data_IF_127186567410
#
_entry.id   IF_127186567410
#
_cell.length_a   1.000
_cell.length_b   1.000
_cell.length_c   1.000
_cell.angle_alpha   90.00
_cell.angle_beta   90.00
_cell.angle_gamma   90.00
#
_symmetry.space_group_name_H-M   'P 1'
#
loop_
_entity.id
_entity.type
_entity.pdbx_description
1 polymer ?
#
# COMPACT_ATOMS: atom_id res chain seq x y z
N UNK A 1 19.35 -23.47 31.68
CA UNK A 1 19.73 -22.40 30.95
C UNK A 1 18.80 -22.77 29.78
N UNK A 2 18.43 -24.25 29.45
CA UNK A 2 17.83 -24.02 27.90
C UNK A 2 16.39 -23.74 28.05
N UNK A 3 15.93 -23.81 28.76
CA UNK A 3 14.60 -22.96 28.47
C UNK A 3 14.20 -21.24 28.57
N UNK A 4 15.31 -20.29 28.57
CA UNK A 4 15.45 -19.32 28.62
C UNK A 4 15.61 -18.61 27.07
N UNK A 5 16.87 -19.67 26.80
CA UNK A 5 17.29 -19.32 25.27
C UNK A 5 15.95 -19.56 24.70
N UNK A 6 15.04 -20.94 24.79
CA UNK A 6 13.83 -20.90 23.78
C UNK A 6 12.99 -20.03 23.82
N UNK A 7 12.80 -19.09 24.84
CA UNK A 7 11.39 -17.90 25.17
C UNK A 7 12.19 -16.82 24.15
N UNK A 8 13.92 -16.35 24.41
CA UNK A 8 14.42 -15.69 23.50
C UNK A 8 14.47 -15.57 21.82
N UNK A 9 13.78 -17.00 21.62
CA UNK A 9 13.77 -17.40 20.07
C UNK A 9 12.22 -17.07 19.63
N UNK A 10 11.48 -17.41 20.47
CA UNK A 10 9.85 -17.11 19.85
C UNK A 10 9.46 -15.71 19.95
N UNK A 11 10.32 -14.84 21.27
CA UNK A 11 10.25 -13.74 21.03
C UNK A 11 10.56 -12.94 19.97
N UNK A 12 11.61 -13.14 19.33
CA UNK A 12 12.64 -12.67 18.26
C UNK A 12 11.44 -13.02 16.92
N UNK A 13 11.19 -14.05 16.72
CA UNK A 13 10.26 -14.64 15.43
C UNK A 13 9.25 -14.01 15.27
N UNK A 14 7.92 -13.38 16.29
CA UNK A 14 7.15 -12.54 16.67
C UNK A 14 7.04 -11.78 16.85
N UNK A 15 8.52 -10.36 16.30
CA UNK A 15 8.17 -9.25 15.78
C UNK A 15 8.41 -9.52 14.57
N UNK A 16 8.80 -10.28 13.91
CA UNK A 16 8.84 -10.26 12.25
C UNK A 16 7.40 -10.54 11.93
N UNK A 17 6.57 -10.68 12.09
CA UNK A 17 5.03 -11.33 11.65
C UNK A 17 4.48 -9.68 11.83
N UNK A 18 4.71 -8.77 12.40
CA UNK A 18 3.57 -7.37 12.57
C UNK A 18 3.48 -6.28 10.90
N UNK A 19 4.56 -6.99 10.28
CA UNK A 19 4.97 -6.37 8.67
C UNK A 19 3.89 -6.57 7.71
N UNK A 20 2.90 -7.71 7.93
CA UNK A 20 2.57 -8.64 6.50
C UNK A 20 1.18 -7.44 6.38
N UNK A 21 0.59 -6.79 7.22
CA UNK A 21 -1.12 -6.14 7.27
C UNK A 21 -0.35 -4.42 7.38
N UNK A 22 0.59 -3.91 7.19
CA UNK A 22 0.86 -2.67 6.60
C UNK A 22 0.90 -2.22 4.68
N UNK A 23 1.68 -3.38 4.79
CA UNK A 23 1.50 -3.31 2.76
C UNK A 23 0.56 -3.39 2.00
N UNK A 24 0.20 -4.41 2.12
CA UNK A 24 -1.45 -4.27 1.51
C UNK A 24 -2.29 -2.94 1.80
N UNK A 25 -2.62 -3.24 2.75
CA UNK A 25 -3.70 -1.62 3.32
C UNK A 25 -3.22 -0.48 2.46
N UNK A 26 -1.61 -0.21 2.98
CA UNK A 26 -1.41 1.10 2.05
C UNK A 26 -1.19 1.15 0.80
N UNK A 27 -0.73 -0.37 0.14
CA UNK A 27 -0.90 -0.14 -1.36
C UNK A 27 -2.52 0.02 -1.81
N UNK A 28 -3.30 -0.45 -1.29
CA UNK A 28 -4.96 -0.17 -1.53
C UNK A 28 -4.89 1.13 -1.54
N UNK A 29 -4.79 1.92 -0.37
CA UNK A 29 -4.89 3.73 -0.34
C UNK A 29 -4.42 4.28 -0.93
N UNK A 30 -3.17 3.91 -1.65
CA UNK A 30 -2.23 4.73 -2.76
C UNK A 30 -3.02 4.13 -4.30
N UNK A 31 -3.43 3.12 -4.26
CA UNK A 31 -4.50 3.43 -5.40
C UNK A 31 -5.61 3.81 -4.96
N UNK A 32 -6.43 3.95 -4.15
CA UNK A 32 -8.13 4.51 -3.90
C UNK A 32 -7.36 6.00 -4.42
N UNK A 33 -6.47 7.09 -3.91
CA UNK A 33 -6.37 8.25 -3.71
C UNK A 33 -5.84 8.15 -5.54
N UNK A 34 -5.07 7.86 -5.94
CA UNK A 34 -4.74 7.81 -7.12
C UNK A 34 -6.11 7.35 -8.64
N UNK A 35 -7.25 6.49 -8.03
CA UNK A 35 -8.47 6.89 -8.58
C UNK A 35 -9.43 7.83 -8.50
N UNK A 36 -9.04 8.59 -7.34
CA UNK A 36 -9.71 9.81 -6.24
C UNK A 36 -9.09 10.74 -7.46
N UNK A 37 -7.91 11.06 -7.66
CA UNK A 37 -7.33 11.87 -8.61
C UNK A 37 -7.88 12.14 -9.87
N UNK A 38 -8.05 10.50 -10.21
CA UNK A 38 -8.66 11.05 -12.01
C UNK A 38 -9.84 11.00 -12.00
N UNK A 39 -10.90 11.06 -11.16
CA UNK A 39 -12.46 11.36 -10.76
C UNK A 39 -12.61 12.50 -11.03
N UNK A 40 -11.34 13.18 -9.95
CA UNK A 40 -11.44 14.88 -9.89
C UNK A 40 -10.90 15.30 -11.04
N UNK A 41 -10.00 14.90 -11.67
CA UNK A 41 -9.66 15.21 -13.10
C UNK A 41 -10.59 15.54 -14.29
N UNK A 42 -11.42 14.26 -14.16
CA UNK A 42 -12.64 13.91 -15.21
C UNK A 42 -13.57 15.07 -14.62
N UNK A 43 -14.07 15.95 -13.62
CA UNK A 43 -14.75 16.46 -12.87
C UNK A 43 -14.44 18.38 -13.44
N UNK A 44 -13.16 17.97 -13.60
CA UNK A 44 -12.33 19.38 -14.02
C UNK A 44 -11.70 20.21 -12.61
N UNK A 45 -11.64 19.65 -11.18
CA UNK A 45 -11.39 20.09 -10.07
C UNK A 45 -10.20 19.62 -9.83
N UNK A 46 -9.11 20.79 -10.45
CA UNK A 46 -7.69 20.55 -10.74
C UNK A 46 -6.80 19.92 -8.98
N UNK A 47 -7.40 20.69 -8.32
CA UNK A 47 -7.00 21.27 -6.81
C UNK A 47 -7.10 19.98 -6.39
N UNK A 48 -8.27 19.42 -6.06
CA UNK A 48 -8.51 18.08 -5.09
C UNK A 48 -8.00 16.77 -6.12
N UNK A 49 -7.97 17.00 -7.55
CA UNK A 49 -6.91 15.79 -8.07
C UNK A 49 -5.79 15.80 -7.66
N UNK A 50 -5.19 17.39 -7.35
CA UNK A 50 -3.60 17.53 -7.49
C UNK A 50 -3.63 16.99 -5.62
N UNK A 51 -4.60 17.50 -4.96
CA UNK A 51 -3.74 16.94 -3.20
C UNK A 51 -4.35 15.74 -3.16
N UNK A 52 -5.40 14.34 -4.32
CA UNK A 52 -5.10 13.40 -4.16
C UNK A 52 -3.69 12.38 -4.85
N UNK A 53 -4.04 12.78 -6.18
CA UNK A 53 -2.14 12.64 -6.44
C UNK A 53 -1.00 12.17 -5.36
N UNK A 54 -1.32 13.94 -4.68
CA UNK A 54 0.08 13.90 -3.87
C UNK A 54 0.40 12.84 -2.60
N UNK A 55 -0.90 12.54 -2.08
CA UNK A 55 -1.26 11.89 -1.28
C UNK A 55 -0.76 10.40 -1.66
N UNK A 56 -1.39 9.48 -2.77
CA UNK A 56 -0.64 8.60 -3.49
C UNK A 56 0.50 8.34 -3.65
N UNK A 57 1.43 9.39 -3.92
CA UNK A 57 2.85 9.74 -4.37
C UNK A 57 3.72 10.01 -3.20
N UNK A 58 2.98 10.00 -2.15
CA UNK A 58 3.72 10.05 -0.09
C UNK A 58 3.87 8.67 0.13
N UNK A 59 2.80 7.88 -0.15
CA UNK A 59 2.91 6.37 0.24
C UNK A 59 3.78 5.59 -0.52
N UNK A 60 3.33 6.04 -1.90
CA UNK A 60 4.60 5.23 -3.05
C UNK A 60 5.76 5.56 -2.51
N UNK A 61 6.49 6.86 -2.49
CA UNK A 61 7.68 7.14 -2.30
C UNK A 61 8.33 6.41 -0.57
N UNK A 62 7.30 6.29 -0.10
CA UNK A 62 7.91 5.53 1.56
C UNK A 62 7.93 4.07 1.51
N UNK A 63 8.00 3.38 0.27
CA UNK A 63 8.28 2.34 -0.44
C UNK A 63 9.30 2.37 -1.16
N UNK A 64 10.17 3.03 -1.91
CA UNK A 64 11.11 2.78 -2.69
C UNK A 64 12.47 2.45 -2.24
N UNK A 65 12.61 2.47 -1.01
CA UNK A 65 13.95 1.90 -0.26
C UNK A 65 13.73 0.24 0.78
N UNK A 66 12.08 0.09 0.48
CA UNK A 66 12.15 -1.20 1.66
C UNK A 66 12.23 -2.29 0.63
N UNK A 67 12.55 -3.53 1.64
CA UNK A 67 12.64 -4.76 1.16
C UNK A 67 11.35 -5.12 0.78
N UNK A 68 10.03 -4.15 0.98
CA UNK A 68 8.52 -4.85 0.89
C UNK A 68 8.17 -4.08 -0.37
N UNK A 69 8.95 -3.29 -1.33
CA UNK A 69 8.78 -2.51 -2.36
C UNK A 69 8.02 -3.34 -3.58
N UNK A 70 8.73 -4.31 -3.97
CA UNK A 70 8.02 -5.36 -4.65
C UNK A 70 6.77 -5.49 -4.31
N UNK A 71 6.25 -6.18 -3.26
CA UNK A 71 4.99 -6.42 -2.81
C UNK A 71 4.42 -5.42 -3.28
N UNK A 72 4.64 -4.21 -2.36
CA UNK A 72 3.62 -2.93 -2.75
C UNK A 72 3.51 -2.52 -4.13
N UNK A 73 4.31 -2.72 -4.55
CA UNK A 73 4.23 -2.96 -6.55
C UNK A 73 3.32 -3.39 -6.98
N UNK A 74 3.18 -4.39 -6.42
CA UNK A 74 2.66 -5.76 -7.18
C UNK A 74 1.11 -5.26 -6.84
N UNK A 75 0.39 -5.50 -5.24
CA UNK A 75 -0.47 -5.07 -4.79
C UNK A 75 -1.15 -3.68 -5.42
N UNK A 76 -0.10 -2.68 -5.56
CA UNK A 76 -0.57 -1.05 -5.77
C UNK A 76 -1.18 -1.63 -7.27
N UNK A 77 -0.98 -2.11 -8.10
CA UNK A 77 -1.15 -2.42 -9.03
C UNK A 77 -2.22 -3.16 -9.89
N UNK A 78 -1.89 -4.24 -9.14
CA UNK A 78 -3.92 -5.35 -8.59
C UNK A 78 -4.76 -4.15 -8.49
N UNK A 79 -4.83 -3.40 -7.27
CA UNK A 79 -6.10 -2.62 -6.91
C UNK A 79 -6.44 -1.48 -7.85
N UNK A 80 -4.91 -0.88 -8.62
CA UNK A 80 -4.95 0.09 -9.35
C UNK A 80 -6.36 -0.54 -10.32
N UNK A 81 -5.97 -1.49 -10.83
CA UNK A 81 -6.64 -2.28 -12.18
C UNK A 81 -8.33 -3.03 -11.67
N UNK A 82 -8.35 -2.86 -10.16
CA UNK A 82 -9.75 -3.91 -9.95
C UNK A 82 -10.65 -3.38 -10.20
N UNK A 83 -10.73 -2.46 -10.02
CA UNK A 83 -12.59 -1.61 -10.34
C UNK A 83 -12.22 -1.04 -11.97
N UNK A 84 -11.54 -1.52 -13.11
CA UNK A 84 -11.24 -0.79 -14.21
C UNK A 84 -12.14 -2.03 -15.32
N UNK A 85 -12.11 -3.11 -14.57
CA UNK A 85 -12.60 -4.67 -15.11
C UNK A 85 -13.95 -4.83 -14.93
N UNK A 86 -14.85 -4.04 -14.06
CA UNK A 86 -16.04 -4.21 -13.76
C UNK A 86 -16.99 -3.09 -14.41
N UNK A 87 -16.49 -2.57 -15.46
CA UNK A 87 -17.56 -1.59 -16.27
C UNK A 87 -17.39 -2.35 -17.70
N UNK A 88 -16.99 -3.40 -17.88
CA UNK A 88 -17.71 -4.56 -18.69
C UNK A 88 -19.18 -5.27 -18.22
N UNK A 89 -20.46 -4.50 -18.18
CA UNK A 89 -21.56 -4.94 -18.23
C UNK A 89 -22.65 -4.46 -19.40
#
# INVERSE_FOLDING_TARGET
>A
MQKISNILFIAVVLIFFVSCGSVDKDAKEAARFAKESVEHSKKHDLDAAADAFAKSQEIIASYREKPETAEFDSLFATYLVEDITTEEK
#
